data_IF_140396342303
#
_entry.id   IF_140396342303
#
_cell.length_a   1.000
_cell.length_b   1.000
_cell.length_c   1.000
_cell.angle_alpha   90.00
_cell.angle_beta   90.00
_cell.angle_gamma   90.00
#
_symmetry.space_group_name_H-M   'P 1'
#
loop_
_entity.id
_entity.type
_entity.pdbx_description
1 polymer ?
#
# COMPACT_ATOMS: atom_id res chain seq x y z
N UNK A 1 13.43 21.30 17.14
CA UNK A 1 12.44 22.16 15.69
C UNK A 1 11.09 20.27 16.30
N UNK A 2 9.99 20.80 15.78
CA UNK A 2 9.04 20.01 15.93
C UNK A 2 8.36 20.09 14.44
N UNK A 3 7.67 18.45 14.05
CA UNK A 3 6.72 18.90 12.63
C UNK A 3 5.44 17.92 13.20
N UNK A 4 4.47 18.01 12.99
CA UNK A 4 2.83 17.24 13.54
C UNK A 4 1.94 17.49 11.80
N UNK A 5 1.19 16.44 11.81
CA UNK A 5 0.72 15.38 11.12
C UNK A 5 -0.56 14.83 11.32
N UNK A 6 -1.68 15.07 10.93
CA UNK A 6 -3.09 14.42 11.10
C UNK A 6 -3.60 13.23 10.37
N UNK A 7 -3.49 11.89 10.83
CA UNK A 7 -3.95 11.23 9.99
C UNK A 7 -5.58 10.77 10.43
N UNK A 8 -6.28 10.28 9.62
CA UNK A 8 -7.65 9.69 9.48
C UNK A 8 -8.12 8.44 9.24
N UNK A 9 -8.04 7.33 10.10
CA UNK A 9 -8.36 6.21 9.48
C UNK A 9 -10.47 6.23 8.91
N UNK A 10 -9.97 5.57 8.19
CA UNK A 10 -11.68 5.31 6.78
C UNK A 10 -12.10 4.14 7.23
N UNK A 11 -11.43 3.05 8.00
CA UNK A 11 -12.31 1.91 8.41
C UNK A 11 -13.01 1.77 9.32
N UNK A 12 -14.26 1.52 9.35
CA UNK A 12 -15.29 1.78 10.74
C UNK A 12 -15.23 1.01 11.41
N UNK A 13 -14.68 -0.62 11.99
CA UNK A 13 -14.05 -0.99 12.84
C UNK A 13 -13.51 -0.55 13.63
N UNK A 14 -12.15 0.89 13.22
CA UNK A 14 -11.98 1.58 14.52
C UNK A 14 -12.61 2.65 15.29
N UNK A 15 -13.90 2.72 14.66
CA UNK A 15 -14.54 3.45 15.06
C UNK A 15 -15.27 2.71 16.36
N UNK A 16 -15.12 1.20 16.35
CA UNK A 16 -15.86 -0.36 17.22
C UNK A 16 -14.48 -0.01 18.51
N UNK A 17 -13.14 0.03 18.09
CA UNK A 17 -12.18 0.02 18.65
C UNK A 17 -11.67 -1.40 18.27
N UNK A 18 -11.71 -1.89 16.95
CA UNK A 18 -10.58 -2.66 16.40
C UNK A 18 -10.20 -2.48 15.27
N UNK A 19 -9.03 -3.24 14.79
CA UNK A 19 -8.28 -3.36 13.64
C UNK A 19 -9.58 -3.92 12.58
N UNK A 20 -9.22 -3.65 11.02
CA UNK A 20 -9.93 -4.23 9.98
C UNK A 20 -10.17 -6.15 10.41
N UNK A 21 -8.95 -6.64 11.06
CA UNK A 21 -9.00 -8.01 11.33
C UNK A 21 -9.25 -8.35 12.60
N UNK A 22 -10.04 -7.66 13.07
CA UNK A 22 -10.65 -8.07 14.74
C UNK A 22 -9.86 -7.93 16.01
N UNK A 23 -8.56 -7.79 15.89
CA UNK A 23 -7.07 -6.80 16.68
C UNK A 23 -8.03 -5.38 17.66
N UNK A 24 -7.77 -5.41 18.83
CA UNK A 24 -7.82 -4.17 19.61
C UNK A 24 -7.16 -3.23 18.85
N UNK A 25 -7.45 -2.14 18.95
CA UNK A 25 -7.15 -1.10 18.27
C UNK A 25 -6.18 -0.24 18.88
N UNK A 26 -4.70 -0.35 18.34
CA UNK A 26 -3.67 0.46 19.23
C UNK A 26 -3.40 1.63 18.64
N UNK A 27 -3.30 3.20 18.66
CA UNK A 27 -3.00 4.26 18.38
C UNK A 27 -1.25 4.52 18.00
N UNK A 28 -0.81 3.46 18.84
CA UNK A 28 0.63 3.56 19.05
C UNK A 28 1.53 2.50 17.72
N UNK A 29 0.57 1.44 17.13
CA UNK A 29 1.08 1.34 16.20
C UNK A 29 1.81 1.87 14.89
N UNK A 30 1.27 3.00 14.64
CA UNK A 30 2.35 3.85 14.05
C UNK A 30 4.09 4.05 14.34
N UNK A 31 4.36 3.83 15.53
CA UNK A 31 5.61 3.60 16.41
C UNK A 31 6.17 2.72 16.55
N UNK A 32 5.57 1.33 16.27
CA UNK A 32 5.43 -0.16 16.69
C UNK A 32 7.11 -0.38 15.98
N UNK A 33 8.06 -1.07 16.66
CA UNK A 33 9.60 -1.19 16.28
C UNK A 33 9.62 -1.54 14.81
N UNK A 34 8.64 -2.33 13.86
CA UNK A 34 8.56 -2.40 12.21
C UNK A 34 8.42 -1.59 11.62
N UNK A 35 7.41 -0.83 11.90
CA UNK A 35 7.35 0.32 10.93
C UNK A 35 8.59 1.70 11.44
N UNK A 36 8.82 1.72 12.71
CA UNK A 36 10.18 2.68 12.69
C UNK A 36 12.08 2.39 12.25
N UNK A 37 11.80 0.85 12.25
CA UNK A 37 13.24 0.41 11.67
C UNK A 37 13.08 0.67 10.03
N UNK A 38 11.87 0.54 9.57
CA UNK A 38 11.68 0.57 7.96
C UNK A 38 12.10 2.04 7.79
N UNK A 39 11.62 3.17 8.80
CA UNK A 39 12.17 4.70 8.74
C UNK A 39 13.44 5.32 8.88
N UNK A 40 14.01 4.23 9.76
CA UNK A 40 15.57 3.80 9.82
C UNK A 40 16.24 3.88 9.04
N UNK A 41 15.88 2.40 7.91
CA UNK A 41 16.15 1.84 7.04
C UNK A 41 16.42 2.83 5.74
N UNK A 42 14.71 3.51 5.19
CA UNK A 42 14.43 4.40 4.73
C UNK A 42 15.95 5.81 4.50
N UNK A 43 15.97 6.34 5.85
CA UNK A 43 16.38 7.88 5.73
C UNK A 43 18.17 6.99 6.38
N UNK A 44 18.94 6.49 5.89
CA UNK A 44 19.82 5.65 6.56
C UNK A 44 20.59 6.84 8.23
N UNK A 45 19.33 6.04 9.04
CA UNK A 45 19.34 7.28 10.21
C UNK A 45 20.39 6.25 11.47
N UNK A 46 21.26 7.23 12.07
CA UNK A 46 21.94 6.35 13.22
C UNK A 46 21.28 5.94 14.40
N UNK A 47 20.06 6.23 14.41
CA UNK A 47 19.55 5.82 15.19
C UNK A 47 18.97 4.70 16.03
N UNK A 48 18.55 4.63 17.17
CA UNK A 48 18.09 2.87 17.54
C UNK A 48 16.32 3.42 17.47
N UNK A 49 15.93 2.01 17.27
CA UNK A 49 13.99 2.41 17.41
C UNK A 49 13.72 3.02 18.61
N UNK A 50 13.97 2.81 19.96
CA UNK A 50 13.80 3.40 20.93
C UNK A 50 14.11 4.68 21.30
N UNK A 51 15.32 5.44 20.76
CA UNK A 51 15.81 6.15 20.79
C UNK A 51 14.58 7.68 19.86
N UNK A 52 14.42 6.82 18.57
CA UNK A 52 13.22 7.48 17.82
C UNK A 52 11.98 7.39 18.39
N UNK A 53 11.76 6.00 18.52
CA UNK A 53 10.39 6.29 19.35
C UNK A 53 9.84 6.91 20.21
N UNK A 54 10.81 7.29 21.37
CA UNK A 54 10.75 8.63 22.96
C UNK A 54 10.55 10.08 21.88
N UNK A 55 10.64 10.16 21.14
CA UNK A 55 10.01 11.70 19.84
C UNK A 55 8.77 11.61 19.24
N UNK A 56 7.99 10.64 19.08
CA UNK A 56 6.92 10.58 18.75
C UNK A 56 5.94 10.42 19.57
N UNK A 57 5.28 11.36 19.62
CA UNK A 57 3.79 11.58 20.44
C UNK A 57 2.76 11.32 19.40
N UNK A 58 1.81 10.41 19.98
CA UNK A 58 0.35 10.39 19.07
C UNK A 58 -1.00 10.45 20.15
N UNK A 59 -1.45 11.68 19.77
CA UNK A 59 -2.63 11.89 20.56
C UNK A 59 -3.64 12.20 19.87
N UNK A 60 -5.02 11.98 19.89
CA UNK A 60 -5.97 11.25 19.74
C UNK A 60 -7.03 13.03 19.50
N UNK A 61 -7.57 13.42 18.24
CA UNK A 61 -8.10 14.42 18.23
C UNK A 61 -9.76 14.16 18.63
N UNK A 62 -10.35 14.49 19.49
CA UNK A 62 -11.51 14.73 19.94
C UNK A 62 -12.08 15.85 20.04
N UNK A 63 -13.15 16.02 19.28
CA UNK A 63 -14.34 17.06 19.41
C UNK A 63 -14.62 17.60 20.28
N UNK A 64 -15.12 18.75 20.83
CA UNK A 64 -15.68 19.27 22.17
C UNK A 64 -17.36 18.98 21.87
N UNK A 65 -17.97 18.13 20.93
CA UNK A 65 -19.13 17.87 21.00
C UNK A 65 -19.05 16.26 21.99
N UNK A 66 -18.08 15.55 21.74
CA UNK A 66 -17.53 14.43 22.38
C UNK A 66 -17.31 14.42 23.13
N UNK A 67 -16.68 15.68 23.63
CA UNK A 67 -16.25 15.61 25.26
C UNK A 67 -17.43 16.03 26.01
N UNK A 68 -18.11 17.75 25.71
CA UNK A 68 -19.37 17.56 26.33
C UNK A 68 -20.14 16.46 26.24
N UNK A 69 -20.30 15.79 25.55
CA UNK A 69 -21.42 14.51 25.50
C UNK A 69 -20.70 13.70 26.72
N UNK A 70 -19.43 12.89 26.79
CA UNK A 70 -18.90 12.18 27.54
C UNK A 70 -18.75 12.85 29.20
N UNK A 71 -19.06 14.30 29.34
CA UNK A 71 -18.79 15.20 30.87
C UNK A 71 -20.34 14.68 31.01
N UNK A 72 -21.58 14.72 30.09
CA UNK A 72 -23.02 14.90 30.37
C UNK A 72 -22.83 13.45 31.16
N UNK A 73 -22.58 12.35 30.22
CA UNK A 73 -23.00 11.04 30.47
C UNK A 73 -22.47 10.63 31.79
N UNK A 74 -21.26 11.21 32.11
CA UNK A 74 -20.32 10.99 33.50
C UNK A 74 -21.22 11.69 34.71
N UNK A 75 -21.86 12.72 33.99
CA UNK A 75 -22.82 13.26 35.33
C UNK A 75 -24.46 12.25 35.68
N UNK A 76 -24.64 11.75 34.78
CA UNK A 76 -25.54 10.92 35.00
C UNK A 76 -25.33 9.16 35.35
N UNK A 77 -23.45 9.09 35.49
CA UNK A 77 -23.51 8.05 36.16
C UNK A 77 -23.15 6.73 34.86
N UNK A 78 -23.21 7.63 34.01
CA UNK A 78 -23.23 6.02 32.40
C UNK A 78 -21.95 6.61 32.14
N UNK A 79 -21.26 5.46 31.67
CA UNK A 79 -19.64 5.34 30.91
C UNK A 79 -19.88 5.46 29.45
N UNK A 80 -19.49 6.48 28.57
CA UNK A 80 -19.68 6.65 27.37
C UNK A 80 -17.89 6.48 26.63
N UNK A 81 -18.42 5.59 26.03
CA UNK A 81 -17.12 4.96 25.39
C UNK A 81 -16.99 5.51 23.93
N UNK A 82 -16.11 6.22 23.49
CA UNK A 82 -15.56 6.73 22.12
C UNK A 82 -14.29 6.36 21.69
N UNK A 83 -14.25 6.23 20.61
CA UNK A 83 -12.65 5.04 19.84
C UNK A 83 -12.89 6.33 18.72
N UNK A 84 -11.39 7.03 19.05
CA UNK A 84 -11.43 7.98 17.79
C UNK A 84 -10.50 7.58 16.82
N UNK A 85 -11.30 8.03 15.18
CA UNK A 85 -10.43 7.65 14.39
C UNK A 85 -9.28 8.40 13.53
N UNK A 86 -9.26 9.48 14.55
CA UNK A 86 -8.58 10.69 13.30
C UNK A 86 -7.60 11.43 14.88
N UNK A 87 -5.92 11.17 14.58
CA UNK A 87 -5.05 11.48 15.56
C UNK A 87 -4.00 12.50 15.04
N UNK A 88 -3.14 13.24 16.02
CA UNK A 88 -2.27 14.05 15.50
C UNK A 88 -1.05 13.32 16.12
N UNK A 89 0.16 13.08 15.05
CA UNK A 89 1.18 12.65 15.43
C UNK A 89 2.43 13.68 15.22
N UNK A 90 3.22 13.23 16.14
CA UNK A 90 4.37 15.08 16.71
C UNK A 90 5.83 14.24 17.03
N UNK A 91 6.26 14.72 16.02
CA UNK A 91 7.58 14.08 15.77
C UNK A 91 8.55 15.42 16.34
N UNK A 92 9.29 15.57 17.48
CA UNK A 92 10.38 15.93 18.08
C UNK A 92 11.65 15.73 17.66
N UNK A 93 12.37 16.72 17.31
CA UNK A 93 13.56 16.21 16.41
C UNK A 93 14.95 16.69 17.74
N UNK A 94 15.94 16.50 17.14
CA UNK A 94 17.18 16.72 17.85
C UNK A 94 17.31 18.03 18.07
N UNK A 95 17.96 19.28 19.06
CA UNK A 95 18.01 20.52 19.11
C UNK A 95 18.65 21.35 17.95
N UNK A 96 19.41 20.16 17.18
CA UNK A 96 20.10 20.48 16.10
C UNK A 96 19.52 20.25 14.66
N UNK A 97 18.86 19.36 14.59
CA UNK A 97 18.04 19.06 13.29
C UNK A 97 17.20 20.64 12.89
N UNK A 98 17.51 20.43 11.48
CA UNK A 98 16.54 21.33 10.73
C UNK A 98 15.24 21.09 10.77
N UNK A 99 14.88 21.91 10.26
CA UNK A 99 13.27 21.66 10.09
C UNK A 99 12.67 20.92 9.18
N UNK A 100 13.90 21.21 7.98
CA UNK A 100 13.40 19.91 6.95
C UNK A 100 13.77 18.25 7.34
N UNK A 101 14.32 18.77 8.04
CA UNK A 101 14.72 16.99 8.40
C UNK A 101 13.88 16.67 9.22
N UNK A 102 13.06 17.40 10.14
CA UNK A 102 12.06 16.89 10.70
C UNK A 102 10.81 16.53 10.22
N UNK A 103 10.83 17.06 9.12
CA UNK A 103 9.53 17.35 8.18
C UNK A 103 9.64 15.88 7.20
N UNK A 104 10.73 15.91 6.80
CA UNK A 104 11.56 14.60 6.28
C UNK A 104 10.94 13.17 6.76
N UNK A 105 11.25 13.15 8.11
CA UNK A 105 11.14 11.90 8.57
C UNK A 105 9.66 11.77 9.22
N UNK A 106 9.19 13.00 9.91
CA UNK A 106 7.23 12.63 9.80
C UNK A 106 6.94 12.27 8.67
N UNK A 107 7.22 12.64 7.20
CA UNK A 107 6.65 12.04 5.98
C UNK A 107 6.61 11.27 5.76
N UNK A 108 8.02 10.08 6.31
CA UNK A 108 8.25 9.01 5.68
C UNK A 108 7.84 8.50 6.99
N UNK A 109 7.99 8.59 8.34
CA UNK A 109 6.98 7.64 8.92
C UNK A 109 5.37 7.47 8.48
N UNK A 110 4.67 8.50 8.33
CA UNK A 110 3.58 8.32 7.91
C UNK A 110 3.31 7.49 6.96
N UNK A 111 4.41 7.68 5.56
CA UNK A 111 4.12 6.92 4.35
C UNK A 111 4.50 5.09 4.65
N UNK A 112 5.42 4.75 5.41
CA UNK A 112 6.07 3.65 6.04
C UNK A 112 4.72 2.61 6.78
N UNK A 113 4.12 3.86 7.57
CA UNK A 113 3.04 3.16 8.54
C UNK A 113 1.71 2.87 7.30
N UNK A 114 1.38 3.58 6.45
CA UNK A 114 0.63 3.59 5.56
C UNK A 114 0.73 2.03 4.97
N UNK A 115 2.20 1.74 4.52
CA UNK A 115 2.52 0.96 3.86
C UNK A 115 2.08 -0.38 4.69
N UNK A 116 2.75 -0.40 5.64
CA UNK A 116 2.23 -1.20 7.17
C UNK A 116 0.95 -1.80 7.06
N UNK A 117 0.58 -0.69 7.21
CA UNK A 117 -0.97 -0.66 8.09
C UNK A 117 -2.19 -1.41 6.57
N UNK A 118 -1.43 -0.66 5.32
CA UNK A 118 -1.91 -1.40 3.93
C UNK A 118 -2.04 -2.86 3.69
N UNK A 119 -0.96 -3.61 4.28
CA UNK A 119 -0.26 -5.02 3.84
C UNK A 119 -0.37 -5.92 5.37
N UNK A 120 -1.04 -5.03 6.35
CA UNK A 120 -1.29 -5.90 7.34
C UNK A 120 -2.73 -6.62 7.67
N UNK A 121 -4.03 -4.74 6.77
CA UNK A 121 -5.15 -5.21 7.04
C UNK A 121 -6.03 -4.96 5.98
N UNK A 122 -5.71 -4.56 4.75
CA UNK A 122 -6.41 -4.26 3.76
C UNK A 122 -6.50 -5.80 2.90
N UNK A 123 -5.52 -6.41 3.22
CA UNK A 123 -6.02 -8.14 2.58
C UNK A 123 -6.86 -8.62 3.00
N UNK A 124 -6.91 -8.33 4.62
CA UNK A 124 -8.45 -8.73 5.49
C UNK A 124 -9.83 -7.76 5.21
N UNK A 125 -9.33 -6.71 4.97
CA UNK A 125 -10.70 -5.83 5.21
C UNK A 125 -11.53 -6.09 3.67
N UNK A 126 -10.77 -6.17 2.34
CA UNK A 126 -10.77 -6.49 0.86
C UNK A 126 -11.59 -7.95 1.54
N UNK A 127 -11.17 -9.17 1.76
CA UNK A 127 -11.92 -9.88 2.06
C UNK A 127 -13.25 -10.41 2.90
N UNK A 128 -13.22 -9.00 4.10
CA UNK A 128 -14.96 -9.08 4.80
C UNK A 128 -15.68 -8.15 3.82
N UNK A 129 -15.01 -6.86 3.33
CA UNK A 129 -15.63 -6.40 2.79
C UNK A 129 -16.53 -6.74 1.30
N UNK A 130 -15.44 -7.55 0.56
CA UNK A 130 -15.68 -7.61 -0.94
C UNK A 130 -16.87 -8.79 -1.46
N UNK A 131 -16.62 -9.50 -0.13
CA UNK A 131 -18.23 -11.21 -0.21
C UNK A 131 -19.16 -10.40 1.04
N UNK A 132 -18.90 -9.42 1.84
CA UNK A 132 -20.11 -8.86 2.60
C UNK A 132 -20.74 -8.20 1.76
N UNK A 133 -20.69 -7.88 0.71
CA UNK A 133 -21.41 -6.63 -0.11
C UNK A 133 -22.57 -7.01 -1.06
N UNK A 134 -23.96 -6.99 -0.45
CA UNK A 134 -25.08 -7.41 -1.24
C UNK A 134 -25.22 -6.28 -1.97
N UNK A 135 -23.89 -5.50 -2.52
CA UNK A 135 -24.07 -4.76 -4.18
C UNK A 135 -23.20 -5.15 -5.15
N UNK A 136 -23.14 -6.47 -5.13
CA UNK A 136 -22.62 -6.99 -6.06
C UNK A 136 -23.11 -6.85 -7.51
N UNK A 137 -24.99 -6.56 -7.18
CA UNK A 137 -26.09 -7.07 -8.07
C UNK A 137 -25.81 -5.55 -8.41
N UNK A 138 -25.43 -3.70 -8.47
CA UNK A 138 -24.96 -2.62 -9.21
C UNK A 138 -23.84 -2.72 -10.03
N UNK A 139 -22.92 -3.78 -9.72
CA UNK A 139 -21.74 -3.91 -10.73
C UNK A 139 -22.04 -4.53 -12.33
N UNK A 140 -21.56 -4.26 -12.83
CA UNK A 140 -21.66 -5.04 -14.49
C UNK A 140 -21.15 -6.47 -14.28
N UNK A 141 -20.91 -7.48 -15.24
CA UNK A 141 -20.68 -8.85 -14.96
C UNK A 141 -18.79 -8.46 -15.06
N UNK A 142 -18.37 -8.22 -15.81
CA UNK A 142 -16.83 -7.85 -15.75
C UNK A 142 -16.20 -6.97 -14.45
N UNK A 143 -16.85 -6.29 -13.86
CA UNK A 143 -17.16 -5.05 -13.05
C UNK A 143 -16.57 -6.49 -11.61
N UNK A 144 -17.95 -7.18 -11.42
CA UNK A 144 -17.65 -8.13 -10.60
C UNK A 144 -16.45 -8.92 -10.42
N UNK A 145 -16.13 -9.47 -11.83
CA UNK A 145 -15.11 -10.25 -12.21
C UNK A 145 -13.82 -9.88 -12.18
N UNK A 146 -13.69 -8.34 -12.10
CA UNK A 146 -12.41 -7.65 -11.69
C UNK A 146 -12.16 -7.32 -10.20
N UNK A 147 -13.54 -7.33 -10.02
CA UNK A 147 -13.44 -6.77 -7.99
C UNK A 147 -12.84 -8.46 -7.54
N UNK A 148 -13.41 -9.76 -8.01
CA UNK A 148 -12.76 -11.22 -7.85
C UNK A 148 -12.12 -11.71 -8.13
N UNK A 149 -10.73 -10.93 -8.90
CA UNK A 149 -9.49 -11.14 -9.03
C UNK A 149 -8.87 -10.52 -8.29
N UNK A 150 -9.03 -8.85 -8.43
CA UNK A 150 -8.22 -8.03 -7.53
C UNK A 150 -8.44 -9.12 -5.81
N UNK A 151 -9.46 -9.35 -5.32
CA UNK A 151 -9.54 -9.83 -4.12
C UNK A 151 -8.88 -10.85 -4.04
N UNK A 152 -8.74 -11.78 -4.88
CA UNK A 152 -7.93 -12.96 -4.69
C UNK A 152 -6.41 -12.74 -5.09
N UNK A 153 -5.97 -11.87 -5.62
CA UNK A 153 -4.23 -11.21 -5.79
C UNK A 153 -3.75 -10.75 -4.55
N UNK A 154 -5.06 -10.07 -4.05
CA UNK A 154 -4.39 -9.46 -2.41
C UNK A 154 -4.37 -10.55 -1.26
N UNK A 155 -5.31 -11.42 -1.36
CA UNK A 155 -5.39 -12.38 -0.95
C UNK A 155 -4.25 -13.53 -0.53
N UNK A 156 -4.32 -13.68 -1.82
CA UNK A 156 -2.65 -14.60 -2.10
C UNK A 156 -1.68 -14.07 -1.75
N UNK A 157 -1.40 -12.79 -1.77
CA UNK A 157 -0.19 -11.54 -1.25
C UNK A 157 0.16 -11.42 0.19
N UNK A 158 -1.04 -11.66 0.89
CA UNK A 158 -1.35 -11.64 2.54
C UNK A 158 -0.87 -12.75 2.51
N UNK A 159 -1.09 -13.99 1.97
CA UNK A 159 -0.79 -15.32 2.29
C UNK A 159 0.55 -15.88 2.35
N UNK A 160 0.96 -15.43 1.38
CA UNK A 160 2.47 -15.59 1.01
C UNK A 160 3.50 -14.84 1.82
N UNK A 161 2.99 -13.93 2.99
CA UNK A 161 3.49 -13.12 4.49
C UNK A 161 3.34 -14.05 5.26
N UNK A 162 2.25 -14.68 5.10
CA UNK A 162 2.35 -15.40 6.51
C UNK A 162 2.85 -17.11 6.61
N UNK A 163 3.18 -17.19 4.66
CA UNK A 163 3.78 -18.54 4.54
C UNK A 163 5.31 -18.60 5.10
N UNK A 164 5.73 -16.84 4.41
CA UNK A 164 7.38 -16.53 4.99
C UNK A 164 7.58 -16.42 6.44
N UNK A 165 6.54 -16.02 7.36
CA UNK A 165 7.14 -15.97 8.81
C UNK A 165 6.64 -17.26 8.90
N UNK A 166 6.23 -18.59 8.71
CA UNK A 166 5.95 -19.92 8.95
C UNK A 166 5.27 -20.49 8.47
N UNK A 167 6.29 -21.36 7.54
CA UNK A 167 6.38 -22.25 6.18
C UNK A 167 5.33 -23.83 6.38
N UNK A 168 5.72 -24.03 7.94
CA UNK A 168 5.38 -25.38 8.59
C UNK A 168 4.01 -25.68 9.23
N UNK A 169 3.75 -23.94 9.31
CA UNK A 169 2.47 -24.12 10.07
C UNK A 169 1.19 -24.45 9.27
N UNK A 170 -0.09 -25.17 10.73
CA UNK A 170 -0.89 -25.79 10.02
C UNK A 170 -1.84 -25.98 11.12
N UNK A 171 -2.87 -24.64 10.52
CA UNK A 171 -4.24 -24.91 11.96
C UNK A 171 -4.55 -26.16 12.28
N UNK A 172 -4.92 -26.46 13.84
CA UNK A 172 -5.33 -27.98 14.37
C UNK A 172 -7.09 -27.42 13.90
N UNK A 173 -7.38 -26.66 14.18
CA UNK A 173 -8.88 -26.30 13.94
C UNK A 173 -9.30 -26.03 12.50
N UNK A 174 -8.93 -25.88 11.17
CA UNK A 174 -9.35 -26.09 10.02
C UNK A 174 -8.59 -26.87 8.96
N UNK A 175 -7.26 -27.57 9.54
CA UNK A 175 -6.24 -28.19 9.14
C UNK A 175 -5.89 -27.71 7.76
N UNK A 176 -5.71 -26.22 7.59
CA UNK A 176 -5.03 -25.39 6.16
C UNK A 176 -3.90 -25.30 6.99
N UNK A 177 -2.64 -25.41 5.90
CA UNK A 177 -1.40 -24.19 5.91
C UNK A 177 -1.72 -23.07 5.17
N UNK A 178 -0.68 -22.53 5.23
CA UNK A 178 -1.11 -20.91 4.39
C UNK A 178 -0.68 -21.45 3.04
N UNK A 179 -0.22 -22.22 2.62
CA UNK A 179 0.40 -22.69 1.12
C UNK A 179 -0.87 -23.28 0.45
N UNK A 180 -1.69 -24.50 1.33
CA UNK A 180 -3.02 -24.72 0.89
C UNK A 180 -3.68 -24.06 0.54
N UNK A 181 -3.91 -23.03 1.71
CA UNK A 181 -5.19 -21.48 0.97
C UNK A 181 -4.62 -20.97 0.22
N UNK A 182 -2.95 -20.21 -0.29
CA UNK A 182 -2.92 -20.15 -1.53
C UNK A 182 -3.28 -20.77 -2.70
N UNK A 183 -2.53 -22.51 -2.62
CA UNK A 183 -3.12 -23.12 -3.70
C UNK A 183 -4.94 -23.34 -4.25
N UNK A 184 -5.29 -23.22 -3.27
CA UNK A 184 -7.34 -22.82 -3.40
C UNK A 184 -7.63 -21.45 -3.94
N UNK A 185 -6.53 -20.20 -3.71
CA UNK A 185 -7.08 -18.84 -4.60
C UNK A 185 -6.64 -19.24 -5.90
N UNK A 186 -5.25 -19.55 -5.89
CA UNK A 186 -4.66 -19.73 -7.16
C UNK A 186 -5.65 -20.23 -7.87
N UNK A 187 -6.18 -21.31 -7.75
CA UNK A 187 -7.35 -22.15 -8.41
C UNK A 187 -8.21 -21.37 -9.05
N UNK A 188 -8.78 -20.55 -8.20
CA UNK A 188 -9.97 -19.70 -8.31
C UNK A 188 -9.41 -18.56 -9.90
N UNK A 189 -8.35 -18.16 -9.18
CA UNK A 189 -7.34 -17.35 -10.22
C UNK A 189 -7.44 -17.69 -11.56
N UNK A 190 -6.80 -19.12 -11.70
CA UNK A 190 -6.04 -19.67 -13.14
C UNK A 190 -7.16 -20.15 -13.30
N UNK A 191 -8.21 -20.86 -12.90
CA UNK A 191 -9.76 -21.65 -13.37
C UNK A 191 -10.61 -20.63 -13.76
N UNK A 192 -11.40 -20.85 -12.27
CA UNK A 192 -12.81 -19.83 -12.60
C UNK A 192 -12.70 -18.46 -13.12
N UNK A 193 -11.82 -17.61 -13.03
CA UNK A 193 -11.64 -15.74 -13.37
C UNK A 193 -11.76 -16.04 -14.79
N UNK A 194 -10.34 -16.80 -15.62
CA UNK A 194 -10.45 -16.80 -16.73
C UNK A 194 -11.45 -17.14 -17.78
N UNK A 195 -12.16 -18.62 -16.93
CA UNK A 195 -13.01 -18.61 -17.79
C UNK A 195 -14.52 -17.56 -18.14
N UNK A 196 -14.66 -16.83 -16.24
CA UNK A 196 -15.44 -15.80 -16.24
C UNK A 196 -15.33 -14.64 -17.57
N UNK A 197 -14.18 -14.19 -17.75
CA UNK A 197 -13.66 -13.22 -18.63
C UNK A 197 -14.28 -13.71 -20.68
N UNK A 198 -13.72 -15.15 -20.53
CA UNK A 198 -14.02 -15.76 -21.67
C UNK A 198 -15.05 -15.86 -22.21
N UNK A 199 -16.16 -16.07 -21.21
CA UNK A 199 -17.50 -16.31 -21.86
C UNK A 199 -18.06 -14.36 -21.59
N UNK A 200 -17.92 -13.57 -20.56
CA UNK A 200 -18.26 -12.53 -20.77
C UNK A 200 -17.57 -11.78 -22.04
N UNK A 201 -16.61 -11.71 -22.67
CA UNK A 201 -16.14 -11.51 -24.08
C UNK A 201 -16.59 -11.89 -24.87
N UNK A 202 -16.80 -13.44 -25.58
CA UNK A 202 -17.82 -14.14 -25.92
C UNK A 202 -18.97 -13.51 -26.49
N UNK A 203 -19.79 -13.64 -25.50
CA UNK A 203 -21.18 -13.08 -25.84
C UNK A 203 -21.14 -11.34 -25.89
N UNK A 204 -20.53 -10.93 -25.08
CA UNK A 204 -20.48 -9.36 -25.03
C UNK A 204 -20.97 -9.29 -24.30
N UNK A 205 -21.22 -9.88 -23.01
CA UNK A 205 -22.71 -9.71 -21.96
C UNK A 205 -22.45 -8.59 -20.62
N UNK A 206 -23.21 -7.70 -20.68
CA UNK A 206 -23.35 -6.93 -19.97
C UNK A 206 -25.11 -6.42 -19.36
N UNK A 207 -24.91 -5.79 -18.41
CA UNK A 207 -26.16 -5.52 -17.88
C UNK A 207 -26.65 -4.30 -18.16
N UNK A 208 -25.77 -3.59 -18.74
CA UNK A 208 -25.80 -2.38 -19.47
C UNK A 208 -24.75 -1.80 -20.13
N UNK A 209 -24.47 -2.35 -21.15
CA UNK A 209 -23.18 -2.15 -21.98
C UNK A 209 -23.54 -0.40 -22.67
N UNK A 210 -23.96 0.30 -22.35
CA UNK A 210 -23.76 1.64 -22.94
C UNK A 210 -23.16 2.60 -21.64
N UNK A 211 -23.70 1.99 -20.29
CA UNK A 211 -22.81 2.64 -19.38
C UNK A 211 -21.19 2.05 -19.15
N UNK A 212 -21.02 0.58 -19.30
CA UNK A 212 -20.26 -0.41 -18.95
C UNK A 212 -19.31 0.38 -20.26
N UNK A 213 -19.39 0.98 -20.86
CA UNK A 213 -18.02 1.21 -22.20
C UNK A 213 -18.16 2.96 -21.33
N UNK A 214 -19.18 3.86 -21.47
CA UNK A 214 -18.64 5.16 -20.64
C UNK A 214 -18.38 5.04 -19.60
N UNK A 215 -18.04 4.25 -18.78
CA UNK A 215 -17.12 3.92 -17.26
C UNK A 215 -15.75 3.63 -17.98
N UNK A 216 -15.63 2.59 -18.83
CA UNK A 216 -14.14 2.39 -19.24
C UNK A 216 -13.84 3.27 -20.52
N UNK A 217 -14.57 4.10 -20.67
CA UNK A 217 -13.68 5.30 -21.88
C UNK A 217 -13.79 6.75 -20.50
N UNK A 218 -14.31 6.67 -19.79
CA UNK A 218 -13.30 7.18 -18.18
C UNK A 218 -12.44 6.63 -17.53
N UNK A 219 -12.49 5.38 -17.22
CA UNK A 219 -10.84 4.88 -17.04
C UNK A 219 -10.17 5.07 -17.66
N UNK A 220 -10.03 4.99 -19.29
CA UNK A 220 -9.01 4.98 -19.81
C UNK A 220 -8.33 6.12 -19.85
N UNK A 221 -9.28 7.37 -19.95
CA UNK A 221 -8.84 8.87 -19.85
C UNK A 221 -8.05 9.12 -18.30
N UNK A 222 -8.86 9.28 -17.32
CA UNK A 222 -8.37 8.94 -16.01
C UNK A 222 -6.61 8.34 -16.09
N UNK A 223 -6.33 7.05 -16.17
CA UNK A 223 -5.09 6.29 -16.43
C UNK A 223 -4.48 7.27 -17.86
N UNK A 224 -4.54 7.62 -18.76
CA UNK A 224 -3.82 8.77 -19.32
C UNK A 224 -3.17 9.82 -19.21
N UNK A 225 -3.81 10.35 -18.05
CA UNK A 225 -3.98 11.39 -17.40
C UNK A 225 -2.98 11.77 -16.19
N UNK A 226 -2.95 10.11 -15.61
CA UNK A 226 -1.97 9.35 -14.45
C UNK A 226 -0.71 8.97 -15.35
N UNK A 227 -0.49 8.33 -16.25
CA UNK A 227 0.63 8.75 -17.20
C UNK A 227 1.00 9.46 -17.78
N UNK A 228 0.62 10.72 -17.65
CA UNK A 228 1.41 12.18 -18.15
C UNK A 228 1.47 12.73 -16.86
N UNK A 229 1.24 12.80 -15.96
CA UNK A 229 1.72 12.96 -14.65
C UNK A 229 2.95 12.73 -14.19
N UNK A 230 2.86 11.14 -14.31
CA UNK A 230 4.31 10.37 -14.43
C UNK A 230 5.26 10.70 -15.01
N UNK A 231 5.21 11.11 -16.33
CA UNK A 231 6.19 11.52 -16.95
C UNK A 231 6.54 13.00 -17.14
N UNK A 232 5.56 13.98 -16.43
CA UNK A 232 5.92 14.67 -16.42
C UNK A 232 6.79 15.09 -14.98
N UNK A 233 6.50 14.27 -14.06
CA UNK A 233 7.46 14.00 -12.62
C UNK A 233 8.74 13.54 -13.07
N UNK A 234 9.03 12.69 -14.07
CA UNK A 234 10.10 11.70 -14.47
C UNK A 234 10.73 13.18 -14.78
N UNK A 235 10.17 13.50 -15.77
CA UNK A 235 11.31 14.55 -16.52
C UNK A 235 12.17 15.93 -15.50
N UNK A 236 11.23 16.12 -14.75
CA UNK A 236 11.29 17.00 -13.71
C UNK A 236 12.43 16.69 -12.53
N UNK A 237 12.25 15.53 -12.09
CA UNK A 237 13.70 14.49 -11.81
C UNK A 237 14.84 13.75 -12.71
N UNK A 238 14.41 14.25 -13.44
CA UNK A 238 15.92 13.81 -15.35
C UNK A 238 16.25 15.28 -15.10
N UNK A 239 15.75 15.99 -14.85
CA UNK A 239 16.37 17.54 -14.60
C UNK A 239 17.05 18.04 -13.82
N UNK A 240 16.44 17.32 -12.10
CA UNK A 240 17.06 17.51 -11.14
C UNK A 240 18.68 16.46 -10.86
N UNK A 241 18.53 15.66 -11.71
CA UNK A 241 19.88 14.62 -11.83
C UNK A 241 20.82 14.69 -12.82
N UNK A 242 20.45 15.77 -13.87
CA UNK A 242 21.55 16.28 -14.81
C UNK A 242 21.72 18.00 -14.09
N UNK A 243 21.77 18.24 -13.09
CA UNK A 243 21.53 19.71 -12.65
C UNK A 243 22.96 19.14 -11.40
N UNK A 244 22.31 18.00 -10.72
CA UNK A 244 23.14 17.37 -9.44
C UNK A 244 24.69 17.14 -10.40
N UNK A 245 24.60 16.63 -11.40
CA UNK A 245 25.72 15.63 -11.71
C UNK A 245 26.52 16.93 -12.56
N UNK A 246 26.12 17.85 -13.33
CA UNK A 246 27.32 19.12 -13.46
C UNK A 246 27.63 19.41 -11.95
N UNK A 247 26.74 19.72 -11.12
CA UNK A 247 27.37 20.14 -9.77
C UNK A 247 28.82 19.37 -9.47
N UNK A 248 28.32 18.03 -9.51
CA UNK A 248 29.26 17.59 -8.50
C UNK A 248 30.46 17.50 -9.91
N UNK A 249 30.61 17.69 -11.14
CA UNK A 249 31.51 17.65 -11.84
C UNK A 249 32.87 18.46 -11.43
N UNK A 250 32.65 19.47 -11.00
CA UNK A 250 33.49 20.23 -10.58
C UNK A 250 34.39 20.35 -8.97
N UNK A 251 33.99 18.94 -8.54
CA UNK A 251 34.19 18.75 -7.29
C UNK A 251 35.82 17.95 -7.41
N UNK A 252 36.98 18.28 -6.72
CA UNK A 252 38.67 18.10 -7.33
C UNK A 252 38.65 16.50 -7.33
N UNK A 253 38.90 16.04 -8.28
CA UNK A 253 39.39 14.58 -7.92
C UNK A 253 40.64 14.22 -6.73
N UNK A 254 40.23 14.17 -5.97
CA UNK A 254 40.91 13.88 -4.44
C UNK A 254 41.85 12.53 -5.36
N UNK A 255 41.83 12.18 -6.26
CA UNK A 255 43.36 10.72 -6.62
C UNK A 255 44.03 10.94 -6.85
N UNK A 256 44.83 12.55 -7.17
CA UNK A 256 46.03 13.15 -7.65
C UNK A 256 46.66 13.42 -6.51
N UNK A 257 46.63 13.15 -4.67
CA UNK A 257 47.42 13.17 -4.11
C UNK A 257 48.33 11.81 -4.23
N UNK A 258 49.08 11.54 -4.86
CA UNK A 258 49.96 10.25 -4.49
C UNK A 258 51.56 11.06 -4.71
N UNK A 259 52.20 10.80 -3.84
CA UNK A 259 53.55 10.77 -3.68
C UNK A 259 54.21 12.17 -4.61
N UNK A 260 54.33 13.03 -3.24
CA UNK A 260 55.73 13.68 -3.34
C UNK A 260 55.47 14.14 -1.89
N UNK A 261 56.46 13.90 -0.97
CA UNK A 261 57.31 14.03 0.45
C UNK A 261 56.99 13.72 1.46
N UNK A 262 57.99 12.94 1.92
CA UNK A 262 58.72 12.48 3.26
C UNK A 262 59.01 13.48 4.13
N UNK A 263 57.85 14.05 5.01
CA UNK A 263 58.26 14.77 5.83
C UNK A 263 57.09 15.31 7.24
N UNK A 264 57.69 15.21 8.56
CA UNK A 264 56.88 14.47 9.18
C UNK A 264 55.95 16.05 10.02
N UNK A 265 54.74 16.46 9.68
CA UNK A 265 53.77 17.42 10.51
C UNK A 265 52.34 17.49 10.02
N UNK A 266 51.85 16.11 10.06
CA UNK A 266 50.53 15.62 9.78
C UNK A 266 49.34 15.74 10.38
N UNK A 267 49.12 16.19 11.37
CA UNK A 267 47.94 16.33 12.11
C UNK A 267 46.80 16.84 12.07
N UNK A 268 47.10 18.08 10.77
CA UNK A 268 45.77 18.51 10.38
C UNK A 268 45.16 18.69 8.87
N UNK A 269 45.64 17.44 8.52
CA UNK A 269 45.21 16.93 7.06
C UNK A 269 44.07 16.13 7.21
N UNK A 270 43.76 15.04 8.45
CA UNK A 270 42.81 14.38 8.68
C UNK A 270 41.44 15.29 8.74
N UNK A 271 41.20 16.27 9.31
CA UNK A 271 39.97 16.97 9.55
C UNK A 271 39.28 16.83 7.89
N UNK A 272 40.13 17.79 6.94
CA UNK A 272 39.32 17.84 5.73
C UNK A 272 39.29 16.70 4.58
N UNK A 273 39.71 15.72 4.70
CA UNK A 273 39.52 14.81 4.39
C UNK A 273 38.31 13.87 4.49
N UNK A 274 37.77 13.83 5.59
CA UNK A 274 36.82 13.42 6.54
C UNK A 274 35.34 14.00 5.91
N UNK A 275 35.77 15.10 6.02
CA UNK A 275 34.44 15.48 5.64
C UNK A 275 33.98 16.00 3.85
N UNK A 276 35.15 15.70 3.31
CA UNK A 276 34.95 15.46 1.80
C UNK A 276 34.63 13.82 1.63
N UNK A 277 35.03 13.31 2.04
CA UNK A 277 34.48 12.07 1.58
C UNK A 277 32.68 11.68 2.32
N UNK A 278 32.14 12.58 3.26
CA UNK A 278 30.92 12.40 4.03
C UNK A 278 29.96 12.86 3.24
N UNK A 279 30.54 14.42 2.44
CA UNK A 279 29.97 14.69 1.10
C UNK A 279 29.36 14.32 -0.39
N UNK A 280 30.40 13.37 -0.30
CA UNK A 280 30.74 12.31 -1.68
C UNK A 280 29.81 10.91 -1.43
N UNK A 281 29.96 10.73 0.07
CA UNK A 281 28.64 9.58 0.20
C UNK A 281 27.43 9.97 0.22
N UNK A 282 26.96 10.99 0.88
CA UNK A 282 25.72 12.09 0.62
C UNK A 282 25.46 12.31 -0.87
N UNK A 283 26.32 12.91 -1.62
CA UNK A 283 25.94 12.88 -2.85
C UNK A 283 26.00 11.97 -3.42
N UNK A 284 26.50 10.37 -3.59
CA UNK A 284 26.50 9.28 -4.25
C UNK A 284 24.81 9.01 -3.59
N UNK A 285 24.32 9.08 -2.41
CA UNK A 285 23.46 8.04 -1.76
C UNK A 285 22.15 9.05 -2.77
N UNK A 286 22.01 10.71 -2.27
CA UNK A 286 21.53 11.66 -3.18
C UNK A 286 21.25 11.40 -4.66
N UNK A 287 22.33 10.94 -5.45
CA UNK A 287 21.90 10.80 -6.82
C UNK A 287 21.71 9.31 -7.10
N UNK A 288 22.00 8.17 -6.06
CA UNK A 288 21.14 7.00 -6.30
C UNK A 288 19.42 7.00 -6.07
N UNK A 289 19.26 7.99 -5.19
CA UNK A 289 17.84 7.97 -4.75
C UNK A 289 16.74 8.83 -5.84
N UNK A 290 17.59 9.46 -6.51
CA UNK A 290 17.18 10.26 -7.72
C UNK A 290 16.95 9.69 -9.09
N UNK A 291 17.34 8.22 -8.91
CA UNK A 291 17.83 7.62 -10.30
C UNK A 291 16.72 6.62 -9.77
N UNK A 292 16.09 6.14 -8.86
CA UNK A 292 15.42 5.10 -8.48
C UNK A 292 14.18 5.76 -8.07
N UNK A 293 14.10 7.38 -7.97
CA UNK A 293 12.43 7.79 -7.78
C UNK A 293 12.16 7.75 -9.44
N UNK A 294 13.18 8.35 -10.56
CA UNK A 294 13.04 8.26 -11.82
C UNK A 294 12.86 7.24 -12.46
N UNK A 295 13.28 6.18 -12.13
CA UNK A 295 12.63 4.20 -12.35
C UNK A 295 11.37 4.28 -12.22
N UNK A 296 11.35 4.41 -10.64
CA UNK A 296 9.79 4.34 -10.48
C UNK A 296 8.82 5.43 -11.10
N UNK A 297 9.01 6.41 -11.26
CA UNK A 297 8.35 7.00 -12.10
C UNK A 297 8.01 6.62 -13.39
N UNK A 298 8.94 6.51 -14.71
CA UNK A 298 8.68 5.70 -15.57
C UNK A 298 7.84 4.34 -15.20
N UNK A 299 8.06 3.74 -14.51
CA UNK A 299 7.13 2.16 -13.92
C UNK A 299 6.03 2.83 -14.21
N UNK A 300 5.15 3.57 -12.83
CA UNK A 300 4.42 4.10 -13.08
C UNK A 300 3.81 4.78 -14.12
N UNK A 301 3.95 5.12 -15.01
CA UNK A 301 3.95 6.14 -16.17
C UNK A 301 3.40 4.90 -17.38
N UNK A 302 4.23 3.67 -17.44
CA UNK A 302 3.99 2.48 -18.12
C UNK A 302 2.75 2.03 -17.75
N UNK A 303 3.07 1.66 -16.55
CA UNK A 303 1.49 0.80 -15.66
C UNK A 303 -0.01 1.81 -16.39
N UNK A 304 0.17 2.62 -15.34
CA UNK A 304 -0.91 3.64 -16.06
C UNK A 304 -1.35 3.53 -17.84
N UNK A 305 -0.28 3.60 -18.55
CA UNK A 305 -0.59 3.72 -20.00
C UNK A 305 -1.10 1.75 -20.41
N UNK A 306 -0.54 0.89 -19.81
CA UNK A 306 -1.12 -0.81 -19.97
C UNK A 306 -2.55 -0.64 -19.69
N UNK A 307 -3.07 0.34 -17.82
CA UNK A 307 -4.32 -0.21 -17.81
C UNK A 307 -5.28 1.18 -18.44
N UNK A 308 -4.46 2.02 -19.18
CA UNK A 308 -5.41 2.92 -20.27
C UNK A 308 -5.69 2.12 -21.53
N UNK A 309 -4.74 1.87 -22.10
CA UNK A 309 -5.10 0.38 -23.29
C UNK A 309 -6.27 -0.93 -22.79
N UNK A 310 -5.84 -1.48 -21.29
CA UNK A 310 -7.08 -2.22 -21.08
C UNK A 310 -8.09 -1.68 -20.98
N UNK A 311 -8.58 -0.91 -20.48
CA UNK A 311 -9.57 0.05 -20.37
C UNK A 311 -10.36 0.28 -21.83
N UNK A 312 -9.49 1.20 -22.76
CA UNK A 312 -9.87 1.14 -24.29
C UNK A 312 -10.47 -0.25 -25.20
N UNK A 313 -9.89 -1.55 -24.80
CA UNK A 313 -9.82 -2.43 -25.34
C UNK A 313 -11.09 -2.92 -25.10
N UNK A 314 -11.77 -2.71 -23.73
CA UNK A 314 -12.90 -3.24 -23.35
C UNK A 314 -14.17 -2.38 -23.66
N UNK A 315 -13.60 -1.10 -23.84
CA UNK A 315 -14.92 -0.34 -24.18
C UNK A 315 -14.94 -0.97 -25.58
N UNK A 316 -14.18 -0.74 -26.39
CA UNK A 316 -14.24 -1.48 -28.10
C UNK A 316 -14.81 -2.93 -28.15
N UNK A 317 -14.67 -3.85 -27.53
CA UNK A 317 -15.29 -4.72 -27.31
C UNK A 317 -16.42 -4.55 -27.64
N UNK A 318 -16.82 -3.52 -26.42
CA UNK A 318 -18.98 -3.85 -25.78
C UNK A 318 -19.28 -2.91 -26.79
N UNK A 319 -18.70 -1.61 -27.34
CA UNK A 319 -19.14 -0.65 -28.52
C UNK A 319 -19.84 -1.50 -29.70
N UNK A 320 -19.18 -2.84 -30.31
CA UNK A 320 -19.05 -3.65 -31.12
C UNK A 320 -20.23 -4.68 -31.23
N UNK A 321 -21.21 -4.50 -29.74
CA UNK A 321 -22.58 -5.05 -29.83
C UNK A 321 -22.28 -6.73 -29.82
N UNK A 322 -23.18 -7.52 -29.79
CA UNK A 322 -23.10 -9.26 -29.37
C UNK A 322 -22.37 -9.37 -30.82
N UNK A 323 -21.59 -10.67 -30.84
CA UNK A 323 -21.28 -11.08 -32.09
C UNK A 323 -22.99 -12.01 -32.43
N UNK A 324 -22.46 -12.12 -33.76
CA UNK A 324 -24.17 -12.87 -34.72
C UNK A 324 -23.40 -14.49 -34.84
N UNK A 325 -24.60 -15.18 -34.03
CA UNK A 325 -24.82 -16.38 -33.79
C UNK A 325 -24.32 -17.11 -32.34
N UNK A 326 -24.17 -16.30 -31.58
CA UNK A 326 -23.74 -16.34 -30.24
C UNK A 326 -25.26 -16.30 -28.89
N UNK A 327 -25.43 -17.36 -28.61
CA UNK A 327 -26.66 -17.48 -27.40
C UNK A 327 -26.16 -16.84 -26.35
N UNK A 328 -26.43 -15.12 -26.80
CA UNK A 328 -25.88 -14.66 -25.71
C UNK A 328 -27.10 -14.77 -24.15
N UNK A 329 -27.96 -15.65 -24.10
CA UNK A 329 -28.91 -15.79 -22.47
C UNK A 329 -28.65 -16.92 -21.98
N UNK A 330 -27.68 -17.88 -22.91
CA UNK A 330 -26.98 -19.43 -22.46
C UNK A 330 -26.16 -18.94 -22.02
N UNK A 331 -25.15 -17.50 -22.24
CA UNK A 331 -23.87 -17.63 -21.32
C UNK A 331 -23.81 -16.41 -20.67
N UNK A 332 -25.23 -15.92 -20.52
CA UNK A 332 -25.38 -15.11 -19.60
C UNK A 332 -25.86 -15.73 -18.41
N UNK A 333 -26.95 -16.82 -18.26
CA UNK A 333 -27.12 -18.17 -17.40
C UNK A 333 -25.90 -18.35 -17.03
N UNK A 334 -25.08 -19.70 -17.92
CA UNK A 334 -24.00 -19.65 -17.16
C UNK A 334 -22.53 -18.59 -16.16
N UNK A 335 -22.96 -17.34 -16.87
CA UNK A 335 -21.62 -16.53 -16.03
C UNK A 335 -22.24 -16.16 -14.53
N UNK A 336 -23.57 -15.92 -14.62
CA UNK A 336 -24.27 -15.61 -13.28
C UNK A 336 -23.97 -17.07 -12.40
N UNK A 337 -24.52 -17.62 -13.04
CA UNK A 337 -23.77 -19.10 -12.29
C UNK A 337 -22.89 -19.47 -11.69
N UNK A 338 -21.53 -19.00 -12.76
CA UNK A 338 -20.33 -19.18 -12.38
C UNK A 338 -19.63 -18.23 -10.93
N UNK A 339 -20.04 -16.71 -11.52
CA UNK A 339 -20.11 -15.74 -10.50
C UNK A 339 -20.67 -16.26 -9.15
N UNK A 340 -22.04 -16.93 -8.98
CA UNK A 340 -22.53 -17.41 -8.11
C UNK A 340 -21.67 -18.40 -7.18
N UNK A 341 -21.31 -19.19 -7.65
CA UNK A 341 -20.02 -20.72 -7.28
C UNK A 341 -19.04 -19.85 -7.06
N UNK A 342 -18.42 -18.84 -7.59
CA UNK A 342 -16.98 -18.39 -7.27
C UNK A 342 -16.98 -17.72 -5.87
N UNK A 343 -17.90 -16.66 -5.81
CA UNK A 343 -18.23 -16.19 -4.37
C UNK A 343 -18.78 -16.93 -3.40
N UNK A 344 -19.48 -18.11 -3.40
CA UNK A 344 -19.53 -18.80 -2.31
C UNK A 344 -18.56 -19.84 -1.98
N UNK A 345 -17.73 -19.88 -3.01
CA UNK A 345 -16.40 -20.88 -2.79
C UNK A 345 -15.65 -19.49 -2.11
N UNK A 346 -15.05 -18.66 -2.67
CA UNK A 346 -14.50 -17.29 -2.09
C UNK A 346 -14.83 -17.13 -0.49
N UNK A 347 -16.08 -17.23 -0.37
CA UNK A 347 -16.57 -17.00 1.24
C UNK A 347 -16.30 -18.26 2.10
N UNK A 348 -16.17 -19.45 1.27
CA UNK A 348 -16.01 -20.47 2.68
C UNK A 348 -14.46 -20.30 2.64
N UNK A 349 -13.79 -20.27 1.93
CA UNK A 349 -12.74 -19.83 2.28
C UNK A 349 -12.03 -18.71 2.68
N UNK A 350 -12.41 -17.71 2.58
CA UNK A 350 -12.39 -16.63 3.63
C UNK A 350 -12.89 -17.05 5.19
N UNK A 351 -13.97 -17.62 5.34
CA UNK A 351 -14.16 -18.14 6.93
C UNK A 351 -12.99 -19.01 7.05
N UNK A 352 -12.34 -19.88 6.19
CA UNK A 352 -11.26 -21.00 6.43
C UNK A 352 -10.09 -19.83 6.54
N UNK A 353 -9.95 -19.35 6.21
CA UNK A 353 -8.35 -18.05 6.06
C UNK A 353 -8.53 -17.56 7.22
N UNK A 354 -9.83 -16.76 7.80
CA UNK A 354 -9.92 -16.20 9.38
C UNK A 354 -9.82 -17.48 10.33
N UNK A 355 -10.15 -18.76 10.62
CA UNK A 355 -9.80 -19.70 11.52
C UNK A 355 -8.39 -19.99 11.49
N UNK A 356 -7.90 -19.97 10.47
CA UNK A 356 -6.40 -20.50 10.09
C UNK A 356 -5.37 -19.34 10.77
N UNK A 357 -6.04 -17.94 10.57
CA UNK A 357 -5.09 -16.81 10.70
C UNK A 357 -4.95 -16.55 12.35
N UNK A 358 -6.59 -17.09 12.65
CA UNK A 358 -6.58 -16.89 14.29
C UNK A 358 -5.79 -17.98 14.99
N UNK A 359 -5.47 -19.16 14.78
CA UNK A 359 -4.81 -20.25 14.62
C UNK A 359 -3.46 -19.81 15.08
N UNK A 360 -3.25 -19.37 13.99
CA UNK A 360 -1.41 -18.85 14.13
C UNK A 360 -1.12 -17.83 14.73
N UNK A 361 -2.07 -16.72 14.41
CA UNK A 361 -2.16 -15.58 16.31
C UNK A 361 -1.71 -16.34 17.53
N UNK A 362 -2.67 -17.43 17.88
CA UNK A 362 -2.74 -18.05 18.87
C UNK A 362 -1.01 -18.71 19.48
N UNK A 363 -0.65 -19.35 18.15
CA UNK A 363 0.15 -20.40 17.97
C UNK A 363 1.24 -19.48 17.95
N UNK A 364 1.53 -18.30 17.67
CA UNK A 364 2.52 -17.26 17.59
C UNK A 364 2.93 -16.59 19.23
N UNK A 365 1.62 -16.37 19.97
CA UNK A 365 1.57 -15.51 21.12
C UNK A 365 2.49 -16.59 22.03
#
# INVERSE_FOLDING_TARGET
>A
SSAKVIIKYNDSQISEGTFPDGETFDQYQISSPEVLQNVINALGLGDSVEALRRRIDVSPIISSSVQELKAAKAKDGEEYVYNPDTFIITYSGKGDQSAYKVRELLETLVFKYVDYYSESYHAFAAINNALADDNLENYDYIEVTEIMENNIKEIISGLEKYKAADADFRSTGTGYSFQDLIYEYEHLQKSNIPTLYAEIYEGKISKNPERLVELYRQRENESLLKQKNFEETAAMTKTKMDSFSEANKELPNAYNYKNNNQNNDDLAILDGVYDDNRQRTASKTTYDTLIENYTNQLISANDSYLEAMHCKKIADIFEKGAAKGVDTEVLKESVEKEISESAEKMKVLSESLSATVDDYNDYSA
#
